data_IF_810332894529
#
_entry.id   IF_810332894529
#
_cell.length_a   1.000
_cell.length_b   1.000
_cell.length_c   1.000
_cell.angle_alpha   90.00
_cell.angle_beta   90.00
_cell.angle_gamma   90.00
#
_symmetry.space_group_name_H-M   'P 1'
#
loop_
_entity.id
_entity.type
_entity.pdbx_description
1 polymer ?
#
# COMPACT_ATOMS: atom_id res chain seq x y z
N UNK A 1 13.27 -8.87 -15.07
CA UNK A 1 12.82 -7.96 -13.87
C UNK A 1 12.62 -8.54 -12.61
N UNK A 2 13.36 -8.16 -11.39
CA UNK A 2 12.29 -8.57 -10.74
C UNK A 2 10.78 -8.49 -9.79
N UNK A 3 10.62 -9.41 -9.75
CA UNK A 3 9.14 -9.67 -9.47
C UNK A 3 8.55 -8.70 -8.25
N UNK A 4 9.89 -8.68 -7.55
CA UNK A 4 9.49 -8.04 -6.41
C UNK A 4 9.76 -6.31 -6.40
N UNK A 5 8.74 -5.72 -5.67
CA UNK A 5 8.79 -4.64 -5.48
C UNK A 5 9.83 -4.11 -4.44
N UNK A 6 10.56 -3.29 -4.44
CA UNK A 6 11.63 -2.73 -3.12
C UNK A 6 10.79 -1.75 -2.43
N UNK A 7 11.14 -1.72 -0.92
CA UNK A 7 10.56 -0.80 -0.50
C UNK A 7 10.86 0.89 -0.92
N UNK A 8 11.64 1.23 -1.73
CA UNK A 8 12.28 2.72 -2.04
C UNK A 8 11.10 3.01 -3.30
N UNK A 9 10.65 2.18 -4.36
CA UNK A 9 10.08 2.34 -5.04
C UNK A 9 8.27 2.31 -4.88
N UNK A 10 8.16 1.66 -3.74
CA UNK A 10 6.46 1.61 -3.06
C UNK A 10 6.96 3.04 -2.60
N UNK A 11 7.48 3.65 -1.83
CA UNK A 11 8.12 4.79 -1.32
C UNK A 11 7.79 6.06 -2.26
N UNK A 12 8.49 5.92 -3.40
CA UNK A 12 7.77 6.82 -4.47
C UNK A 12 6.52 6.85 -4.77
N UNK A 13 5.80 5.62 -5.23
CA UNK A 13 4.28 6.38 -5.12
C UNK A 13 3.50 6.82 -3.62
N UNK A 14 4.23 6.40 -2.29
CA UNK A 14 3.41 7.50 -1.44
C UNK A 14 3.66 8.60 -1.36
N UNK A 15 5.14 9.17 -1.87
CA UNK A 15 5.04 10.23 -2.09
C UNK A 15 4.89 11.29 -3.10
N UNK A 16 4.20 10.62 -4.12
CA UNK A 16 3.70 10.68 -5.19
C UNK A 16 1.82 10.66 -4.88
N UNK A 17 1.73 9.94 -4.30
CA UNK A 17 0.30 9.89 -3.85
C UNK A 17 -0.24 11.25 -2.86
N UNK A 18 0.67 11.30 -1.94
CA UNK A 18 0.77 12.94 -1.03
C UNK A 18 1.48 13.96 -1.27
N UNK A 19 1.49 14.07 -2.98
CA UNK A 19 1.90 15.47 -3.25
C UNK A 19 3.30 15.48 -2.05
N UNK A 20 4.24 14.70 -1.58
CA UNK A 20 5.31 15.19 -0.33
C UNK A 20 6.48 14.35 -0.96
N UNK A 21 7.27 14.99 -1.30
CA UNK A 21 8.60 13.91 -1.75
C UNK A 21 9.38 13.37 -0.23
N UNK A 22 9.01 14.46 0.67
CA UNK A 22 9.71 13.70 1.88
C UNK A 22 9.14 12.87 2.80
N UNK A 23 7.82 12.41 2.21
CA UNK A 23 6.74 11.28 3.03
C UNK A 23 7.56 9.70 2.92
N UNK A 24 7.35 9.31 4.11
CA UNK A 24 8.00 8.30 4.26
C UNK A 24 7.10 7.21 4.94
N UNK A 25 6.84 5.51 4.71
CA UNK A 25 6.04 4.49 5.62
C UNK A 25 6.57 4.97 6.86
N UNK A 26 5.24 4.76 7.67
CA UNK A 26 5.35 4.56 9.10
C UNK A 26 5.45 3.23 9.57
N UNK A 27 5.91 3.22 11.15
CA UNK A 27 6.13 1.67 11.28
C UNK A 27 4.69 0.79 10.73
N UNK A 28 5.24 -0.17 10.38
CA UNK A 28 4.54 -1.41 10.14
C UNK A 28 3.70 -1.19 8.64
N UNK A 29 3.65 -0.19 7.57
CA UNK A 29 3.29 0.00 6.92
C UNK A 29 3.76 -0.37 5.59
N UNK A 30 5.22 -0.71 5.35
CA UNK A 30 5.89 -1.06 4.37
C UNK A 30 6.03 -2.93 4.44
N UNK A 31 6.19 -3.44 5.79
CA UNK A 31 5.83 -4.54 6.23
C UNK A 31 4.55 -5.38 5.66
N UNK A 32 3.34 -4.31 6.08
CA UNK A 32 2.07 -4.84 5.58
C UNK A 32 1.78 -4.94 3.78
N UNK A 33 2.31 -3.65 3.10
CA UNK A 33 2.78 -3.61 1.66
C UNK A 33 3.25 -5.04 1.41
N UNK A 34 4.21 -5.28 1.94
CA UNK A 34 5.29 -6.25 1.15
C UNK A 34 4.78 -7.47 1.40
N UNK A 35 4.20 -8.02 2.92
CA UNK A 35 3.41 -9.29 2.78
C UNK A 35 2.02 -9.35 2.03
N UNK A 36 1.60 -8.05 1.54
CA UNK A 36 0.54 -8.15 0.44
C UNK A 36 1.16 -8.44 -1.51
N UNK A 37 2.15 -7.20 -0.99
CA UNK A 37 2.68 -7.40 -2.76
C UNK A 37 3.77 -8.39 -3.26
N UNK A 38 4.42 -8.59 -2.57
CA UNK A 38 5.92 -9.83 -2.89
C UNK A 38 5.67 -11.10 -1.97
N UNK A 39 4.82 -11.34 -0.87
CA UNK A 39 4.34 -12.69 0.01
C UNK A 39 3.42 -12.66 -0.48
N UNK A 40 2.45 -11.82 -0.77
CA UNK A 40 1.23 -12.39 -1.45
C UNK A 40 0.24 -12.92 -0.49
N UNK A 41 0.34 -12.79 0.65
CA UNK A 41 -0.33 -13.09 2.17
C UNK A 41 -1.59 -12.32 2.32
N UNK A 42 -2.58 -13.09 2.75
CA UNK A 42 -3.69 -12.08 3.79
C UNK A 42 -3.46 -11.76 4.93
N UNK A 43 -3.62 -10.82 5.04
CA UNK A 43 -3.10 -10.08 6.34
C UNK A 43 -4.60 -9.47 6.94
N UNK A 44 -4.39 -8.95 8.41
CA UNK A 44 -5.66 -8.80 9.15
C UNK A 44 -4.86 -7.58 9.78
N UNK A 45 -4.88 -6.18 9.36
CA UNK A 45 -3.99 -4.68 10.15
C UNK A 45 -4.99 -4.04 10.90
N UNK A 46 -4.84 -4.40 12.12
CA UNK A 46 -5.88 -3.38 13.51
C UNK A 46 -4.70 -2.38 14.30
N UNK A 47 -4.92 -1.36 13.83
CA UNK A 47 -4.22 -0.06 13.91
C UNK A 47 -5.00 1.19 14.38
N UNK A 48 -4.83 2.33 14.94
CA UNK A 48 -5.93 3.23 15.41
C UNK A 48 -6.00 3.81 13.99
N UNK A 49 -7.21 4.86 14.20
CA UNK A 49 -7.37 5.99 13.77
C UNK A 49 -6.45 6.62 13.41
N UNK A 50 -6.46 7.44 11.93
CA UNK A 50 -5.11 8.52 11.73
C UNK A 50 -3.64 7.46 11.62
N UNK A 51 -3.30 6.17 11.87
CA UNK A 51 -2.12 5.32 11.52
C UNK A 51 -1.84 5.62 9.75
N UNK A 52 -3.00 5.79 9.43
CA UNK A 52 -2.36 5.75 7.77
C UNK A 52 -2.90 4.58 7.09
N UNK A 53 -3.74 3.58 7.50
CA UNK A 53 -4.49 2.36 7.03
C UNK A 53 -4.46 2.40 5.24
N UNK A 54 -5.24 4.01 4.84
CA UNK A 54 -5.34 4.07 3.73
C UNK A 54 -4.11 3.76 2.65
N UNK A 55 -3.12 4.16 3.01
CA UNK A 55 -1.85 4.21 2.33
C UNK A 55 -1.31 2.55 1.87
N UNK A 56 -1.94 1.87 2.95
CA UNK A 56 -1.41 0.63 2.38
C UNK A 56 -2.31 0.01 1.34
N UNK A 57 -3.49 0.19 1.28
CA UNK A 57 -4.70 -0.36 0.53
C UNK A 57 -4.18 -0.26 -0.87
N UNK A 58 -4.12 1.88 -0.82
CA UNK A 58 -4.05 2.47 -1.91
C UNK A 58 -2.88 1.97 -2.92
N UNK A 59 -1.65 1.73 -1.97
CA UNK A 59 0.05 1.52 -2.52
C UNK A 59 -0.28 0.18 -3.14
N UNK A 60 -0.48 -0.62 -2.72
CA UNK A 60 -0.73 -2.34 -2.74
C UNK A 60 -1.79 -2.20 -4.38
N UNK A 61 -3.17 -1.69 -4.06
CA UNK A 61 -3.64 -1.88 -5.20
C UNK A 61 -2.44 -1.13 -6.57
N UNK A 62 -1.83 0.34 -6.50
CA UNK A 62 -1.16 0.69 -7.09
C UNK A 62 -0.38 -0.21 -7.93
N UNK A 63 0.65 -1.23 -7.11
CA UNK A 63 1.67 -1.74 -7.55
C UNK A 63 0.80 -3.34 -8.05
N UNK A 64 -0.22 -4.16 -7.61
CA UNK A 64 -0.89 -4.85 -8.53
C UNK A 64 -1.90 -4.53 -9.60
N UNK A 65 -2.09 -3.21 -9.87
CA UNK A 65 -2.26 -2.25 -11.08
C UNK A 65 -1.37 -2.57 -12.07
N UNK A 66 -0.18 -1.96 -11.51
CA UNK A 66 1.28 -2.51 -12.84
C UNK A 66 1.89 -3.66 -13.03
N UNK A 67 0.98 -4.47 -12.34
CA UNK A 67 1.65 -5.69 -12.33
C UNK A 67 0.34 -6.04 -13.38
N UNK A 68 -0.58 -5.59 -14.06
CA UNK A 68 -1.90 -6.04 -14.53
C UNK A 68 -2.62 -7.51 -13.79
N UNK A 69 -2.48 -7.39 -12.61
CA UNK A 69 -3.46 -8.05 -11.73
C UNK A 69 -4.84 -7.72 -11.46
N UNK A 70 -5.56 -6.75 -12.35
CA UNK A 70 -6.66 -6.60 -12.36
C UNK A 70 -7.15 -5.33 -11.23
N UNK A 71 -8.52 -4.96 -11.11
CA UNK A 71 -9.04 -3.92 -10.12
C UNK A 71 -9.06 -4.70 -8.50
N UNK A 72 -9.25 -3.54 -7.70
CA UNK A 72 -8.93 -4.09 -5.91
C UNK A 72 -10.22 -3.39 -5.74
N UNK A 73 -10.90 -3.82 -4.99
CA UNK A 73 -12.44 -3.64 -4.28
C UNK A 73 -11.96 -3.13 -2.55
N UNK A 74 -12.32 -2.20 -2.49
CA UNK A 74 -12.60 -1.74 -1.26
C UNK A 74 -13.67 -1.90 -0.72
N UNK A 75 -13.83 -2.39 0.22
CA UNK A 75 -15.75 -2.52 0.80
C UNK A 75 -15.29 -1.22 2.13
N UNK A 76 -16.64 -0.41 2.30
CA UNK A 76 -16.38 0.25 3.01
C UNK A 76 -17.90 0.64 3.62
N UNK A 77 -18.33 0.71 4.81
CA UNK A 77 -19.77 1.01 5.54
C UNK A 77 -19.92 2.54 5.55
N UNK A 78 -19.17 3.71 4.85
CA UNK A 78 -18.94 4.99 4.82
C UNK A 78 -19.13 5.78 3.01
N UNK A 79 -20.35 6.13 3.24
CA UNK A 79 -20.85 6.92 1.97
C UNK A 79 -20.30 8.28 1.93
N UNK A 80 -20.48 9.08 2.95
CA UNK A 80 -20.46 10.97 3.08
C UNK A 80 -19.79 11.49 2.82
#
# INVERSE_FOLDING_TARGET
MNPNTEKQEAQQLLQTALANPAAEFRDGQWEAIDALVNNRQKLLVVQRTGWGKSSVYFISTKIFRDRGMGPTIIVSPLLA
#
